data_IF_392209343963
#
_entry.id   IF_392209343963
#
_cell.length_a   1.000
_cell.length_b   1.000
_cell.length_c   1.000
_cell.angle_alpha   90.00
_cell.angle_beta   90.00
_cell.angle_gamma   90.00
#
_symmetry.space_group_name_H-M   'P 1'
#
loop_
_entity.id
_entity.type
_entity.pdbx_description
1 polymer ?
#
# COMPACT_ATOMS: atom_id res chain seq x y z
N UNK A 1 7.24 -40.33 -38.90
CA UNK A 1 7.54 -38.92 -37.39
C UNK A 1 7.47 -37.97 -38.14
N UNK A 2 5.94 -37.63 -37.72
CA UNK A 2 6.05 -36.29 -37.85
C UNK A 2 6.89 -35.04 -36.85
N UNK A 3 7.88 -34.39 -36.75
CA UNK A 3 7.91 -33.37 -35.85
C UNK A 3 7.24 -32.26 -35.73
N UNK A 4 5.92 -31.99 -34.71
CA UNK A 4 5.15 -30.91 -34.42
C UNK A 4 6.41 -29.27 -34.42
N UNK A 5 7.09 -28.95 -35.06
CA UNK A 5 7.44 -27.96 -34.93
C UNK A 5 6.39 -26.40 -34.21
N UNK A 6 6.51 -26.15 -32.71
CA UNK A 6 5.55 -25.64 -32.29
C UNK A 6 6.36 -24.04 -32.74
N UNK A 7 5.88 -23.74 -33.48
CA UNK A 7 6.19 -22.00 -33.68
C UNK A 7 5.62 -20.86 -32.64
N UNK A 8 6.46 -21.05 -31.56
CA UNK A 8 5.91 -19.59 -30.39
C UNK A 8 6.26 -18.39 -31.41
N UNK A 9 5.12 -17.69 -31.81
CA UNK A 9 5.41 -16.08 -32.19
C UNK A 9 4.86 -15.80 -31.03
N UNK A 10 5.63 -15.41 -30.73
CA UNK A 10 6.08 -14.02 -29.80
C UNK A 10 5.90 -12.98 -30.54
N UNK A 11 4.76 -12.14 -30.14
CA UNK A 11 4.44 -10.98 -31.38
C UNK A 11 5.65 -9.45 -30.72
N UNK A 12 5.91 -9.55 -31.84
CA UNK A 12 6.76 -8.00 -31.33
C UNK A 12 6.24 -7.09 -30.81
N UNK A 13 4.90 -6.76 -30.88
CA UNK A 13 4.33 -6.05 -30.34
C UNK A 13 3.70 -5.99 -28.26
N UNK A 14 4.10 -7.49 -28.50
CA UNK A 14 3.77 -7.45 -27.11
C UNK A 14 5.05 -7.44 -26.35
N UNK A 15 5.85 -7.81 -26.86
CA UNK A 15 7.53 -7.62 -26.42
C UNK A 15 7.50 -6.13 -26.09
N UNK A 16 7.01 -4.96 -27.27
CA UNK A 16 7.60 -3.57 -26.87
C UNK A 16 6.36 -3.15 -25.56
N UNK A 17 5.14 -3.76 -25.59
CA UNK A 17 4.27 -3.50 -24.45
C UNK A 17 4.89 -3.69 -23.26
N UNK A 18 5.79 -4.73 -23.18
CA UNK A 18 6.39 -5.62 -21.94
C UNK A 18 7.29 -4.20 -21.47
N UNK A 19 8.21 -4.06 -22.42
CA UNK A 19 9.47 -3.53 -22.38
C UNK A 19 8.89 -1.56 -21.80
N UNK A 20 7.89 -1.29 -22.07
CA UNK A 20 7.53 -0.05 -22.23
C UNK A 20 6.56 -0.27 -20.64
N UNK A 21 6.15 -1.07 -20.13
CA UNK A 21 5.49 -1.15 -18.63
C UNK A 21 6.73 -1.17 -17.77
N UNK A 22 7.74 -2.18 -18.35
CA UNK A 22 9.02 -2.14 -17.10
C UNK A 22 9.67 -1.02 -17.11
N UNK A 23 9.64 -0.05 -18.30
CA UNK A 23 9.81 1.69 -18.09
C UNK A 23 9.57 1.89 -17.08
N UNK A 24 8.08 2.41 -17.51
CA UNK A 24 6.90 3.19 -16.76
C UNK A 24 6.95 2.80 -15.23
N UNK A 25 7.23 1.14 -15.34
CA UNK A 25 7.49 1.18 -13.79
C UNK A 25 8.42 1.30 -12.82
N UNK A 26 9.44 1.43 -13.65
CA UNK A 26 10.67 1.90 -12.76
C UNK A 26 10.64 3.57 -12.76
N UNK A 27 10.08 4.35 -13.62
CA UNK A 27 9.83 5.44 -13.39
C UNK A 27 8.89 6.13 -12.54
N UNK A 28 7.65 5.30 -11.84
CA UNK A 28 6.77 5.24 -11.47
C UNK A 28 7.04 4.83 -9.76
N UNK A 29 8.02 4.28 -9.56
CA UNK A 29 8.63 3.40 -8.57
C UNK A 29 9.76 4.75 -8.38
N UNK A 30 10.21 5.08 -8.99
CA UNK A 30 11.19 6.58 -8.48
C UNK A 30 10.54 7.63 -8.16
N UNK A 31 9.63 8.32 -8.84
CA UNK A 31 8.91 9.08 -8.91
C UNK A 31 7.84 9.39 -7.24
N UNK A 32 7.75 7.57 -6.88
CA UNK A 32 7.20 7.75 -5.60
C UNK A 32 8.14 7.57 -4.57
N UNK A 33 9.17 7.02 -4.92
CA UNK A 33 10.73 7.12 -3.73
C UNK A 33 10.66 8.77 -3.77
N UNK A 34 11.02 9.65 -4.50
CA UNK A 34 11.19 11.08 -4.65
C UNK A 34 10.23 11.96 -4.20
N UNK A 35 8.91 11.26 -4.01
CA UNK A 35 7.68 12.25 -3.54
C UNK A 35 7.41 13.03 -4.48
N UNK A 36 7.94 12.67 -5.92
CA UNK A 36 7.36 13.88 -6.97
C UNK A 36 5.59 13.45 -7.38
N UNK A 37 4.84 14.31 -6.36
CA UNK A 37 3.52 13.89 -6.47
C UNK A 37 3.44 14.31 -8.13
N UNK A 38 3.53 15.58 -8.78
CA UNK A 38 2.88 15.95 -10.16
C UNK A 38 3.58 14.68 -10.93
N UNK A 39 4.62 14.61 -11.23
CA UNK A 39 5.13 14.00 -12.06
C UNK A 39 4.92 12.10 -12.24
N UNK A 40 4.35 11.40 -10.97
CA UNK A 40 3.70 10.25 -10.38
C UNK A 40 1.99 10.71 -11.14
N UNK A 41 1.58 11.58 -11.00
CA UNK A 41 -0.12 11.92 -11.91
C UNK A 41 0.49 12.18 -13.23
N UNK A 42 1.54 12.88 -13.76
CA UNK A 42 1.42 12.84 -15.16
C UNK A 42 1.84 11.38 -15.35
N UNK A 43 2.84 10.95 -15.32
CA UNK A 43 2.82 9.55 -15.67
C UNK A 43 1.75 8.80 -15.46
N UNK A 44 0.95 8.84 -14.86
CA UNK A 44 -0.53 7.87 -14.68
C UNK A 44 -1.51 8.58 -15.65
N UNK A 45 -1.50 9.73 -16.51
CA UNK A 45 -2.34 10.34 -17.57
C UNK A 45 -2.02 9.70 -18.42
N UNK A 46 -0.81 9.81 -18.80
CA UNK A 46 0.83 9.07 -20.16
C UNK A 46 0.26 7.60 -20.52
N UNK A 47 -0.18 6.52 -18.98
CA UNK A 47 -0.41 5.18 -19.58
C UNK A 47 -1.68 4.76 -20.11
N UNK A 48 -2.70 6.11 -20.28
CA UNK A 48 -4.02 5.28 -20.71
C UNK A 48 -4.99 4.48 -19.97
N UNK A 49 -5.89 4.11 -20.33
CA UNK A 49 -6.27 2.91 -19.68
C UNK A 49 -6.87 1.67 -19.71
N UNK A 50 -6.55 1.13 -18.88
CA UNK A 50 -6.82 -0.66 -18.57
C UNK A 50 -5.99 -1.65 -19.35
N UNK A 51 -4.76 -1.51 -19.07
CA UNK A 51 -3.55 -2.35 -19.03
C UNK A 51 -2.49 -3.02 -17.65
N UNK A 52 -2.28 -3.62 -17.65
CA UNK A 52 -0.84 -4.24 -16.29
C UNK A 52 -0.16 -2.62 -16.61
N UNK A 53 0.83 -1.76 -17.15
CA UNK A 53 1.00 -0.76 -17.05
C UNK A 53 0.29 0.19 -16.47
N UNK A 54 -0.99 0.47 -16.49
CA UNK A 54 -1.86 1.22 -15.67
C UNK A 54 -2.23 1.21 -14.56
N UNK A 55 -2.25 -0.62 -14.31
CA UNK A 55 -2.08 -0.75 -13.29
C UNK A 55 -1.23 -0.60 -12.19
N UNK A 56 0.07 -0.51 -13.02
CA UNK A 56 1.22 -0.11 -11.78
C UNK A 56 1.42 1.23 -11.65
N UNK A 57 0.97 2.47 -12.56
CA UNK A 57 1.10 3.91 -11.93
C UNK A 57 0.09 3.90 -11.24
N UNK A 58 -0.98 3.07 -10.95
CA UNK A 58 -2.26 3.22 -10.28
C UNK A 58 -1.96 2.91 -8.69
N UNK A 59 -0.73 1.97 -8.88
CA UNK A 59 -0.37 1.60 -7.49
C UNK A 59 0.59 2.64 -6.70
N UNK A 60 1.46 3.12 -7.74
CA UNK A 60 2.46 4.03 -7.26
C UNK A 60 1.40 5.45 -6.71
N UNK A 61 0.16 6.05 -7.60
CA UNK A 61 -0.37 6.94 -7.16
C UNK A 61 -1.01 6.61 -5.78
N UNK A 62 -1.43 5.25 -5.36
CA UNK A 62 -2.14 4.95 -4.12
C UNK A 62 -1.08 4.72 -3.19
N UNK A 63 0.45 4.53 -3.28
CA UNK A 63 1.29 4.85 -2.59
C UNK A 63 1.66 6.42 -1.98
N UNK A 64 1.22 7.06 -3.25
CA UNK A 64 1.54 8.15 -2.76
C UNK A 64 0.64 8.98 -2.31
N UNK A 65 -1.04 8.93 -2.87
CA UNK A 65 -1.69 9.69 -1.28
C UNK A 65 -1.96 9.02 -0.60
N UNK A 66 -1.34 7.97 0.19
CA UNK A 66 -0.90 7.20 1.19
C UNK A 66 0.28 8.23 2.06
N UNK A 67 1.07 8.32 1.36
CA UNK A 67 1.63 9.37 2.07
C UNK A 67 1.20 10.45 2.32
N UNK A 68 0.45 11.12 1.42
CA UNK A 68 -0.24 12.48 1.42
C UNK A 68 -0.98 12.31 2.92
N UNK A 69 -1.58 11.71 3.59
CA UNK A 69 -2.76 11.20 4.39
C UNK A 69 -4.63 11.14 3.55
N UNK A 70 -4.36 11.14 1.75
CA UNK A 70 -5.20 11.43 1.14
C UNK A 70 -6.11 9.71 0.93
N UNK A 71 -6.73 9.64 2.45
CA UNK A 71 -6.88 7.98 2.52
C UNK A 71 -8.15 7.09 1.26
N UNK A 72 -8.65 7.96 0.92
CA UNK A 72 -9.99 7.61 0.20
C UNK A 72 -9.35 7.75 -1.17
N UNK A 73 -8.91 8.50 -1.50
CA UNK A 73 -7.82 8.53 -3.17
C UNK A 73 -7.22 7.36 -3.16
N UNK A 74 -6.17 7.08 -2.20
CA UNK A 74 -5.30 6.06 -2.69
C UNK A 74 -6.59 4.63 -2.11
N UNK A 75 -6.92 4.56 -1.61
CA UNK A 75 -8.19 3.65 -1.98
C UNK A 75 -8.60 2.93 -3.26
N UNK A 76 -9.18 4.24 -3.80
CA UNK A 76 -9.76 3.72 -5.26
C UNK A 76 -8.74 3.85 -6.33
N UNK A 77 -7.44 4.03 -6.23
CA UNK A 77 -6.48 4.01 -7.24
C UNK A 77 -6.20 2.34 -7.23
N UNK A 78 -5.53 2.31 -5.63
CA UNK A 78 -5.41 0.72 -5.42
C UNK A 78 -5.92 -0.19 -5.64
N UNK A 79 -7.60 -0.08 -5.72
CA UNK A 79 -8.50 -1.15 -5.74
C UNK A 79 -8.60 -0.96 -7.43
N UNK A 80 -8.73 -0.17 -8.13
CA UNK A 80 -8.29 0.15 -9.61
C UNK A 80 -7.24 -0.94 -9.81
N UNK A 81 -5.87 -1.08 -9.34
CA UNK A 81 -5.02 -1.73 -9.61
C UNK A 81 -4.72 -3.12 -9.15
N UNK A 82 -5.40 -3.11 -8.15
CA UNK A 82 -5.44 -4.76 -8.04
C UNK A 82 -6.80 -5.37 -8.85
N UNK A 83 -7.85 -4.90 -8.97
CA UNK A 83 -8.86 -5.36 -10.10
C UNK A 83 -7.87 -6.00 -11.71
N UNK A 84 -7.22 -4.85 -12.23
CA UNK A 84 -6.58 -5.08 -13.40
C UNK A 84 -5.57 -5.75 -13.51
N UNK A 85 -4.38 -5.73 -12.22
CA UNK A 85 -3.50 -7.10 -12.01
C UNK A 85 -3.70 -8.41 -11.89
N UNK A 86 -4.96 -8.80 -10.85
CA UNK A 86 -5.84 -9.81 -10.77
C UNK A 86 -6.26 -10.20 -12.45
N UNK A 87 -7.18 -9.56 -12.66
CA UNK A 87 -7.05 -10.07 -14.16
C UNK A 87 -6.63 -10.00 -15.60
N UNK A 88 -4.89 -9.39 -15.47
CA UNK A 88 -4.24 -9.87 -16.43
C UNK A 88 -3.27 -10.54 -16.43
N UNK A 89 -2.94 -10.97 -15.23
CA UNK A 89 -1.78 -11.57 -14.70
C UNK A 89 -1.83 -12.43 -13.19
N UNK A 90 -0.75 -13.54 -13.46
CA UNK A 90 -0.80 -14.03 -12.10
C UNK A 90 -1.30 -13.34 -10.85
N UNK A 91 -1.79 -14.47 -9.87
CA UNK A 91 -2.06 -13.72 -8.67
C UNK A 91 -1.06 -12.89 -7.64
N UNK A 92 0.07 -13.19 -7.79
CA UNK A 92 0.94 -12.83 -7.37
C UNK A 92 1.82 -10.93 -7.62
N UNK A 93 1.26 -10.64 -8.90
CA UNK A 93 1.14 -9.46 -9.14
C UNK A 93 0.46 -8.24 -8.91
N UNK A 94 -0.96 -8.81 -8.11
CA UNK A 94 -1.06 -7.68 -7.15
C UNK A 94 -0.79 -7.84 -5.99
N UNK A 95 0.13 -8.25 -5.40
CA UNK A 95 0.23 -8.49 -3.91
C UNK A 95 0.89 -7.51 -3.79
N UNK A 96 1.74 -6.78 -4.43
CA UNK A 96 2.02 -5.12 -3.40
C UNK A 96 0.88 -4.63 -3.58
N UNK A 97 -0.09 -4.39 -4.70
CA UNK A 97 -1.08 -3.51 -4.21
C UNK A 97 -2.04 -3.81 -3.48
N UNK A 98 -2.67 -5.02 -2.91
CA UNK A 98 -2.78 -5.62 -2.10
C UNK A 98 -2.48 -5.38 -0.45
N UNK A 99 -1.04 -5.12 -0.56
CA UNK A 99 -0.17 -4.78 0.82
C UNK A 99 -0.75 -3.35 1.24
N UNK A 100 -0.29 -2.34 0.18
CA UNK A 100 -0.73 -1.20 0.48
C UNK A 100 -2.43 -1.02 0.57
N UNK A 101 -3.34 -1.47 -0.28
CA UNK A 101 -4.96 -1.59 0.79
C UNK A 101 -4.97 -2.07 1.62
N UNK A 102 -4.45 -2.80 2.43
CA UNK A 102 -4.11 -3.52 3.76
C UNK A 102 -3.31 -2.05 4.72
N UNK A 103 -2.82 -1.18 4.29
CA UNK A 103 -2.23 -0.01 4.99
C UNK A 103 -3.52 0.35 5.08
N UNK A 104 -4.33 0.89 3.84
CA UNK A 104 -5.47 1.78 3.77
C UNK A 104 -5.98 1.65 5.00
N UNK A 105 -6.51 0.53 4.81
CA UNK A 105 -7.60 -0.13 5.81
C UNK A 105 -7.39 0.00 7.03
N UNK A 106 -5.84 -0.50 7.45
CA UNK A 106 -5.48 -0.26 8.99
C UNK A 106 -5.49 1.63 9.31
N UNK A 107 -4.80 2.35 8.55
CA UNK A 107 -5.12 3.52 8.62
C UNK A 107 -6.67 4.70 8.69
N UNK A 108 -7.60 3.48 7.45
CA UNK A 108 -9.51 3.91 8.06
C UNK A 108 -9.91 3.48 9.33
N UNK A 109 -8.88 2.62 9.89
CA UNK A 109 -9.50 1.47 11.00
C UNK A 109 -9.03 2.68 12.32
N UNK A 110 -7.97 2.74 12.04
CA UNK A 110 -7.64 3.71 12.91
C UNK A 110 -8.47 5.42 13.37
N UNK A 111 -8.13 5.68 11.86
CA UNK A 111 -9.20 7.07 11.85
C UNK A 111 -10.67 7.07 12.27
N UNK A 112 -11.28 6.04 12.26
CA UNK A 112 -12.63 5.77 12.52
C UNK A 112 -12.57 5.53 14.08
N UNK A 113 -11.11 4.94 14.95
CA UNK A 113 -11.12 4.55 16.16
C UNK A 113 -11.01 6.09 16.56
N UNK A 114 -10.39 7.31 16.27
CA UNK A 114 -10.14 8.49 16.71
C UNK A 114 -11.63 9.15 16.39
N UNK A 115 -12.60 8.66 15.49
CA UNK A 115 -13.42 9.67 15.23
C UNK A 115 -15.00 9.09 16.15
N UNK A 116 -14.85 7.78 16.58
CA UNK A 116 -15.32 7.16 17.44
C UNK A 116 -14.91 7.63 19.07
N UNK A 117 -13.32 8.43 19.17
CA UNK A 117 -13.61 8.77 20.60
C UNK A 117 -13.34 10.35 20.48
N UNK A 118 -14.06 11.07 19.88
CA UNK A 118 -13.70 12.97 19.57
C UNK A 118 -13.36 13.38 21.31
N UNK A 119 -12.39 14.02 21.21
CA UNK A 119 -11.97 15.02 22.49
C UNK A 119 -11.11 14.37 23.66
N UNK A 120 -10.29 13.42 23.40
CA UNK A 120 -8.76 13.29 24.32
C UNK A 120 -7.63 13.47 23.63
N UNK A 121 -7.31 14.92 23.60
CA UNK A 121 -5.98 15.03 23.57
C UNK A 121 -4.99 14.60 25.06
N UNK A 122 -4.88 13.97 25.55
CA UNK A 122 -4.26 12.94 26.23
C UNK A 122 -2.81 14.48 26.58
N UNK A 123 -2.66 14.61 28.05
CA UNK A 123 -1.53 15.31 28.43
C UNK A 123 -0.49 13.86 28.23
N UNK A 124 0.98 14.05 28.41
CA UNK A 124 1.72 12.56 28.60
C UNK A 124 1.52 12.11 30.02
N UNK A 125 1.24 12.87 30.99
CA UNK A 125 0.90 12.96 32.09
C UNK A 125 -0.01 12.59 32.54
N UNK A 126 -1.42 12.13 31.97
CA UNK A 126 -2.47 11.33 32.06
C UNK A 126 -2.65 9.96 31.20
N UNK A 127 -1.58 9.87 30.33
CA UNK A 127 -1.38 8.23 29.69
C UNK A 127 -0.81 7.38 30.80
N UNK A 128 -0.97 5.99 30.75
CA UNK A 128 -0.75 4.86 31.48
C UNK A 128 0.76 4.33 30.63
N UNK A 129 1.53 4.74 30.91
CA UNK A 129 2.93 3.54 30.64
C UNK A 129 2.84 2.08 30.36
N UNK A 130 3.16 1.42 29.84
CA UNK A 130 3.28 -0.24 30.18
C UNK A 130 4.54 -0.20 31.39
N UNK A 131 4.31 -0.91 32.17
CA UNK A 131 5.00 -1.55 33.40
C UNK A 131 6.13 -2.02 33.38
N UNK A 132 6.32 -2.88 32.57
CA UNK A 132 7.59 -3.46 31.62
C UNK A 132 8.76 -2.81 31.23
N UNK A 133 8.24 -2.17 30.28
CA UNK A 133 9.29 -1.22 29.28
C UNK A 133 9.04 0.14 29.55
N UNK A 134 8.01 0.62 30.02
CA UNK A 134 7.76 2.04 30.16
C UNK A 134 8.25 3.00 28.84
N UNK A 135 8.07 2.37 27.79
CA UNK A 135 8.41 3.02 26.55
C UNK A 135 6.94 3.36 26.28
N UNK A 136 6.12 2.51 25.91
CA UNK A 136 4.65 2.51 25.45
C UNK A 136 3.74 2.91 26.49
N UNK A 137 2.49 4.10 26.03
CA UNK A 137 1.61 4.93 26.70
C UNK A 137 0.25 4.83 25.78
N UNK A 138 -0.62 4.50 26.76
CA UNK A 138 -1.67 4.19 26.70
C UNK A 138 -3.13 4.96 27.53
N UNK A 139 -4.45 4.91 26.59
CA UNK A 139 -5.33 5.75 27.44
C UNK A 139 -5.96 5.07 28.65
N UNK A 140 -5.19 4.15 28.77
CA UNK A 140 -5.87 3.87 30.36
C UNK A 140 -5.87 1.97 30.03
N UNK A 141 -6.26 1.19 30.97
CA UNK A 141 -5.64 -0.64 31.13
C UNK A 141 -6.68 -1.39 29.68
N UNK A 142 -7.51 -0.78 29.74
CA UNK A 142 -8.41 -1.32 28.32
C UNK A 142 -7.57 -1.46 27.06
N UNK A 143 -6.99 0.11 26.37
CA UNK A 143 -6.26 0.33 25.36
C UNK A 143 -4.89 -0.68 25.51
N UNK A 144 -3.96 -0.92 26.83
CA UNK A 144 -3.15 -1.60 27.08
C UNK A 144 -3.49 -3.15 26.79
N UNK A 145 -4.59 -3.36 27.03
CA UNK A 145 -4.77 -5.21 27.16
C UNK A 145 -5.29 -5.59 25.83
N UNK A 146 -5.64 -4.36 24.57
CA UNK A 146 -6.03 -4.37 23.20
C UNK A 146 -4.26 -4.99 23.00
N UNK A 147 -3.77 -3.42 22.57
CA UNK A 147 -2.43 -3.79 22.51
C UNK A 147 -1.74 -4.67 22.48
N UNK A 148 -1.89 -5.03 24.07
CA UNK A 148 -0.73 -6.59 24.47
C UNK A 148 -0.86 -7.37 23.50
N UNK A 149 -2.86 -7.94 23.85
CA UNK A 149 -2.80 -9.19 22.74
C UNK A 149 -2.90 -9.16 21.38
N UNK A 150 -2.74 -8.13 20.90
CA UNK A 150 -2.64 -8.04 19.60
C UNK A 150 -0.96 -7.74 18.68
N UNK A 151 0.07 -7.16 19.21
CA UNK A 151 1.37 -6.70 19.19
C UNK A 151 1.95 -6.43 20.48
N UNK A 152 1.97 -5.93 21.22
CA UNK A 152 3.37 -5.08 22.28
C UNK A 152 3.51 -6.52 22.97
N UNK A 153 2.81 -7.56 23.04
CA UNK A 153 3.95 -8.51 23.71
C UNK A 153 5.14 -9.30 23.62
N UNK A 154 5.22 -9.28 21.93
CA UNK A 154 6.48 -9.73 21.31
C UNK A 154 7.50 -9.25 21.21
N UNK A 155 7.66 -7.14 21.24
CA UNK A 155 8.82 -6.11 21.04
C UNK A 155 8.47 -5.42 23.01
N UNK A 156 8.08 -6.22 24.10
CA UNK A 156 8.04 -5.08 25.18
C UNK A 156 9.11 -5.34 26.20
N UNK A 157 10.27 -4.97 26.00
CA UNK A 157 11.04 -5.51 26.78
C UNK A 157 11.69 -4.96 27.82
N UNK A 158 11.42 -5.51 28.84
CA UNK A 158 11.52 -5.22 30.77
C UNK A 158 13.27 -3.60 30.39
N UNK A 159 12.60 -2.51 31.10
CA UNK A 159 13.69 -1.95 30.98
C UNK A 159 14.41 -2.28 32.87
N UNK A 160 15.51 -2.27 32.43
CA UNK A 160 16.64 -2.72 33.24
C UNK A 160 16.54 -2.13 34.49
#
# INVERSE_FOLDING_TARGET
MSGLTMHLHSDPASGMAASQAAALNNQALSLSRQGDYAGTEDLHLTAGENNLTTAITRNALGELYLKMGKIMDAEEQLKKAVSVRMRNGPAYDAAVSVENLGQVHEVKGDLEEVRRRPGKTFDQSQLLACSGCKSAFYCGRACQAKDWRARHKTFCKKRA
#
